data_IF_875095342214
#
_entry.id   IF_875095342214
#
_cell.length_a   1.000
_cell.length_b   1.000
_cell.length_c   1.000
_cell.angle_alpha   90.00
_cell.angle_beta   90.00
_cell.angle_gamma   90.00
#
_symmetry.space_group_name_H-M   'P 1'
#
loop_
_entity.id
_entity.type
_entity.pdbx_description
1 polymer ?
#
# COMPACT_ATOMS: atom_id res chain seq x y z
N UNK A 1 -8.06 11.89 -8.54
CA UNK A 1 -8.82 11.15 -7.44
C UNK A 1 -9.48 11.73 -7.05
N UNK A 2 -10.74 10.98 -5.95
CA UNK A 2 -11.76 11.44 -5.64
C UNK A 2 -11.34 11.65 -3.95
N UNK A 3 -11.40 12.47 -3.50
CA UNK A 3 -11.45 12.91 -1.91
C UNK A 3 -11.61 11.59 -1.04
N UNK A 4 -12.80 11.47 -1.38
CA UNK A 4 -13.28 9.78 -0.75
C UNK A 4 -12.26 8.45 -0.88
N UNK A 5 -11.71 8.26 -1.91
CA UNK A 5 -11.04 7.38 -2.87
C UNK A 5 -9.58 7.65 -2.10
N UNK A 6 -8.91 9.01 -1.58
CA UNK A 6 -7.56 9.34 -0.87
C UNK A 6 -8.06 9.47 0.12
N UNK A 7 -8.88 9.63 0.57
CA UNK A 7 -9.00 9.35 2.71
C UNK A 7 -9.33 7.57 2.83
N UNK A 8 -9.65 7.20 1.86
CA UNK A 8 -9.97 5.71 2.51
C UNK A 8 -8.41 5.37 1.91
N UNK A 9 -7.29 5.33 1.21
CA UNK A 9 -5.94 4.86 1.26
C UNK A 9 -5.06 5.31 2.07
N UNK A 10 -5.07 6.41 2.58
CA UNK A 10 -4.53 7.12 3.40
C UNK A 10 -4.88 5.96 5.18
N UNK A 11 -6.21 6.16 4.93
CA UNK A 11 -6.40 5.07 6.56
C UNK A 11 -6.14 3.89 6.25
N UNK A 12 -6.24 3.38 5.37
CA UNK A 12 -5.55 1.32 5.00
C UNK A 12 -4.01 1.83 5.44
N UNK A 13 -3.37 2.62 4.52
CA UNK A 13 -1.76 2.64 5.02
C UNK A 13 -1.48 2.83 6.87
N UNK A 14 -2.50 3.67 7.17
CA UNK A 14 -3.15 3.57 8.64
C UNK A 14 -2.83 2.20 9.40
N UNK A 15 -4.11 1.29 8.85
CA UNK A 15 -4.55 0.21 9.51
C UNK A 15 -3.72 -0.60 9.04
N UNK A 16 -2.72 -0.40 7.92
CA UNK A 16 -2.25 -1.93 7.43
C UNK A 16 -0.59 -1.93 8.62
N UNK A 17 0.31 -0.77 9.14
CA UNK A 17 0.80 -0.46 9.73
C UNK A 17 0.20 -0.69 11.17
N UNK A 18 -0.91 -0.41 11.88
CA UNK A 18 -1.49 -0.40 13.41
C UNK A 18 -1.53 -2.03 13.51
N UNK A 19 -2.00 -2.63 12.05
CA UNK A 19 -2.07 -4.33 12.35
C UNK A 19 -0.52 -5.09 12.26
N UNK A 20 0.57 -4.68 11.44
CA UNK A 20 1.47 -5.30 11.65
C UNK A 20 2.28 -4.94 13.02
N UNK A 21 1.75 -3.93 13.08
CA UNK A 21 3.04 -3.24 14.47
C UNK A 21 1.94 -4.01 16.21
N UNK A 22 0.66 -4.00 15.66
CA UNK A 22 0.35 -4.87 17.01
C UNK A 22 -0.26 -6.79 16.54
N UNK A 23 -0.15 -7.04 15.97
CA UNK A 23 -0.62 -8.04 15.34
C UNK A 23 0.19 -9.24 16.22
N UNK A 24 0.01 -10.36 17.15
CA UNK A 24 0.58 -11.43 17.22
C UNK A 24 0.21 -12.34 16.99
N UNK A 25 -0.06 -12.88 15.63
CA UNK A 25 0.20 -14.13 14.76
C UNK A 25 0.80 -13.32 13.50
N UNK A 26 1.55 -14.32 12.65
CA UNK A 26 2.30 -14.34 12.14
C UNK A 26 1.24 -13.86 10.43
N UNK A 27 0.55 -14.56 10.28
CA UNK A 27 -0.18 -14.25 9.15
C UNK A 27 -0.95 -12.90 9.51
N UNK A 28 -1.29 -12.54 10.41
CA UNK A 28 -1.83 -10.99 10.45
C UNK A 28 -1.17 -9.76 10.19
N UNK A 29 0.33 -10.31 10.87
CA UNK A 29 1.45 -9.34 10.50
C UNK A 29 1.13 -9.11 8.61
N UNK A 30 1.25 -10.13 8.14
CA UNK A 30 1.53 -10.74 6.98
C UNK A 30 0.24 -9.66 5.97
N UNK A 31 -0.83 -9.63 6.42
CA UNK A 31 -1.93 -9.24 6.30
C UNK A 31 -1.86 -7.86 5.96
N UNK A 32 -1.21 -7.36 7.25
CA UNK A 32 -0.94 -6.16 7.40
C UNK A 32 -0.12 -5.16 6.25
N UNK A 33 0.88 -6.08 6.01
CA UNK A 33 2.22 -5.30 4.90
C UNK A 33 1.33 -5.57 3.80
N UNK A 34 1.01 -6.38 3.03
CA UNK A 34 -0.09 -6.35 1.86
C UNK A 34 -1.14 -5.53 2.19
N UNK A 35 -1.74 -5.07 3.05
CA UNK A 35 -2.75 -3.89 3.06
C UNK A 35 -1.79 -2.33 3.04
N UNK A 36 -0.34 -2.38 3.11
CA UNK A 36 0.21 -1.24 3.06
C UNK A 36 0.83 -1.30 1.61
N UNK A 37 0.99 -2.62 0.91
CA UNK A 37 1.60 -2.66 -0.52
C UNK A 37 0.67 -2.38 -1.75
N UNK A 38 -0.42 -2.61 -1.21
CA UNK A 38 -1.63 -2.68 -2.55
C UNK A 38 -2.82 -0.41 -1.70
N UNK A 39 -2.55 -0.25 -0.76
CA UNK A 39 -2.85 1.07 -0.63
C UNK A 39 -2.03 2.19 -1.02
N UNK A 40 -0.39 1.88 -0.92
CA UNK A 40 0.57 2.78 -1.76
C UNK A 40 0.45 3.09 -3.13
N UNK A 41 -0.12 2.32 -3.93
CA UNK A 41 0.03 1.95 -5.47
C UNK A 41 -0.49 2.86 -6.07
N UNK A 42 -2.15 3.87 -5.81
CA UNK A 42 -3.01 4.41 -6.16
C UNK A 42 -2.37 5.74 -5.89
N UNK A 43 -1.76 5.84 -4.74
CA UNK A 43 -0.68 7.02 -4.24
C UNK A 43 0.13 7.44 -4.91
N UNK A 44 0.96 6.64 -5.73
CA UNK A 44 2.10 6.50 -6.28
C UNK A 44 1.61 7.13 -8.10
N UNK A 45 0.62 6.44 -8.29
CA UNK A 45 0.03 6.96 -9.41
C UNK A 45 -1.01 7.87 -9.37
N UNK A 46 -1.17 8.38 -8.15
CA UNK A 46 -2.17 9.57 -8.73
C UNK A 46 -2.57 10.52 -9.93
N UNK A 47 -1.10 10.98 -10.41
CA UNK A 47 -1.12 11.80 -12.35
C UNK A 47 0.01 10.29 -12.57
N UNK A 48 -1.34 10.37 -13.50
CA UNK A 48 -0.36 9.21 -14.64
C UNK A 48 0.95 9.81 -15.22
N UNK A 49 1.76 9.36 -15.23
CA UNK A 49 3.01 9.72 -15.74
C UNK A 49 3.97 8.57 -15.92
N UNK A 50 4.49 8.05 -17.24
CA UNK A 50 5.33 6.87 -17.30
C UNK A 50 6.56 6.82 -16.36
N UNK A 51 6.99 7.59 -15.67
CA UNK A 51 7.92 7.25 -14.39
C UNK A 51 6.98 6.90 -13.20
N UNK A 52 5.67 7.80 -12.82
CA UNK A 52 5.32 7.00 -11.80
C UNK A 52 4.81 5.83 -11.90
N UNK A 53 4.72 5.40 -12.65
CA UNK A 53 3.76 4.37 -13.02
C UNK A 53 5.21 3.01 -13.08
N UNK A 54 6.24 3.13 -13.60
CA UNK A 54 7.65 2.46 -13.57
C UNK A 54 7.75 2.27 -12.57
N UNK A 55 7.89 3.40 -11.50
CA UNK A 55 8.44 3.53 -9.72
C UNK A 55 7.19 2.71 -9.35
N UNK A 56 5.89 2.63 -9.57
CA UNK A 56 5.28 1.77 -9.02
C UNK A 56 4.82 0.28 -9.25
N UNK A 57 5.21 -0.11 -11.22
CA UNK A 57 5.84 -1.33 -10.94
C UNK A 57 6.81 -2.29 -10.27
N UNK A 58 7.95 -1.18 -10.13
CA UNK A 58 9.03 -1.40 -9.68
C UNK A 58 8.83 -1.74 -7.74
N UNK A 59 7.71 -1.04 -7.38
CA UNK A 59 7.69 -1.05 -5.74
C UNK A 59 6.90 -2.45 -5.72
N UNK A 60 6.19 -2.39 -6.32
CA UNK A 60 5.22 -3.98 -6.32
C UNK A 60 5.90 -4.90 -6.46
N UNK A 61 6.82 -5.02 -7.81
CA UNK A 61 7.50 -6.35 -8.14
C UNK A 61 8.35 -6.64 -6.60
N UNK A 62 9.38 -5.54 -5.86
CA UNK A 62 10.49 -5.83 -5.15
C UNK A 62 9.33 -6.26 -3.68
N UNK A 63 8.06 -5.74 -3.77
CA UNK A 63 7.26 -5.89 -2.37
C UNK A 63 6.53 -7.34 -2.21
N UNK A 64 6.31 -7.78 -3.42
CA UNK A 64 5.45 -9.34 -3.30
C UNK A 64 6.26 -10.29 -3.88
N UNK A 65 7.67 -10.35 -3.97
CA UNK A 65 8.57 -11.10 -3.87
C UNK A 65 9.27 -11.23 -2.72
N UNK A 66 9.56 -10.36 -1.51
CA UNK A 66 9.50 -9.75 0.23
C UNK A 66 9.31 -11.09 1.09
#
# INVERSE_FOLDING_TARGET
MNPLALTIFLLSLAIGTTITLSSFHWLLAWIGLEINTLAIIPLMTKTPHPRAIEAATKYFLTQAAA
#
